data_IF_529990266589
#
_entry.id   IF_529990266589
#
_cell.length_a   1.000
_cell.length_b   1.000
_cell.length_c   1.000
_cell.angle_alpha   90.00
_cell.angle_beta   90.00
_cell.angle_gamma   90.00
#
_symmetry.space_group_name_H-M   'P 1'
#
loop_
_entity.id
_entity.type
_entity.pdbx_description
1 polymer ?
#
# COMPACT_ATOMS: atom_id res chain seq x y z
N UNK A 1 6.85 -25.43 -12.75
CA UNK A 1 5.70 -25.60 -12.50
C UNK A 1 4.21 -25.36 -13.07
N UNK A 2 3.75 -24.95 -13.87
CA UNK A 2 2.56 -24.06 -14.08
C UNK A 2 1.14 -25.09 -14.00
N UNK A 3 0.12 -23.86 -13.38
CA UNK A 3 -1.07 -24.19 -13.10
C UNK A 3 -2.17 -23.18 -13.80
N UNK A 4 -2.58 -23.69 -14.65
CA UNK A 4 -3.52 -22.45 -15.42
C UNK A 4 -4.69 -22.46 -14.49
N UNK A 5 -5.29 -21.30 -14.35
CA UNK A 5 -6.86 -21.52 -14.08
C UNK A 5 -7.11 -20.43 -14.70
N UNK A 6 -8.65 -20.62 -15.22
CA UNK A 6 -9.43 -19.82 -16.01
C UNK A 6 -10.91 -20.08 -15.00
N UNK A 7 -11.37 -18.89 -15.18
CA UNK A 7 -12.80 -18.39 -14.77
C UNK A 7 -13.16 -17.38 -15.47
N UNK A 8 -14.44 -18.03 -16.15
CA UNK A 8 -15.87 -17.22 -17.06
C UNK A 8 -17.38 -17.34 -16.20
N UNK A 9 -17.51 -16.15 -15.59
CA UNK A 9 -18.69 -15.45 -15.15
C UNK A 9 -19.79 -14.95 -16.02
N UNK A 10 -21.06 -15.45 -16.62
CA UNK A 10 -21.77 -15.11 -17.18
C UNK A 10 -23.16 -15.13 -16.94
N UNK A 11 -24.03 -14.26 -17.65
CA UNK A 11 -25.39 -14.30 -17.11
C UNK A 11 -26.33 -13.81 -18.54
N UNK A 12 -27.74 -14.09 -18.20
CA UNK A 12 -28.54 -13.55 -18.70
C UNK A 12 -29.67 -12.73 -17.59
N UNK A 13 -30.41 -12.03 -18.05
CA UNK A 13 -31.63 -11.53 -16.81
C UNK A 13 -33.09 -11.94 -17.61
N UNK A 14 -33.47 -12.52 -17.31
CA UNK A 14 -35.33 -12.69 -18.10
C UNK A 14 -35.91 -12.27 -17.10
N UNK A 15 -36.84 -11.64 -17.73
CA UNK A 15 -37.63 -10.39 -17.49
C UNK A 15 -39.86 -11.08 -17.01
N UNK A 16 -40.33 -10.69 -16.27
CA UNK A 16 -41.72 -11.02 -16.09
C UNK A 16 -42.03 -10.30 -17.72
N UNK A 17 -43.32 -11.16 -17.90
CA UNK A 17 -44.50 -10.59 -19.24
C UNK A 17 -44.60 -9.21 -19.00
N UNK A 18 -44.24 -8.23 -19.93
CA UNK A 18 -44.55 -6.85 -19.70
C UNK A 18 -45.06 -6.30 -20.53
N UNK A 19 -45.50 -4.91 -20.72
CA UNK A 19 -45.93 -4.11 -22.20
C UNK A 19 -44.34 -3.22 -22.27
N UNK A 20 -43.90 -2.89 -21.93
CA UNK A 20 -42.44 -1.93 -22.33
C UNK A 20 -41.61 -2.58 -22.73
N UNK A 21 -41.23 -3.92 -22.95
CA UNK A 21 -39.68 -4.54 -24.01
C UNK A 21 -40.40 -5.99 -24.41
N UNK A 22 -40.26 -5.95 -25.53
CA UNK A 22 -40.30 -6.93 -26.58
C UNK A 22 -39.41 -8.39 -26.41
N UNK A 23 -38.43 -7.67 -25.75
CA UNK A 23 -37.26 -9.40 -25.16
C UNK A 23 -37.79 -9.80 -24.03
N UNK A 24 -37.49 -11.09 -23.99
CA UNK A 24 -38.22 -11.62 -22.53
C UNK A 24 -36.96 -12.11 -22.24
N UNK A 25 -35.63 -12.05 -22.64
CA UNK A 25 -33.97 -11.81 -21.81
C UNK A 25 -33.23 -10.89 -22.23
N UNK A 26 -32.68 -10.18 -21.83
CA UNK A 26 -31.32 -9.24 -21.61
C UNK A 26 -30.40 -9.68 -21.11
N UNK A 27 -29.24 -9.17 -22.39
CA UNK A 27 -28.08 -9.66 -22.11
C UNK A 27 -27.34 -9.13 -21.01
N UNK A 28 -26.15 -9.67 -20.12
CA UNK A 28 -25.56 -9.19 -19.20
C UNK A 28 -24.83 -7.67 -19.74
N UNK A 29 -23.85 -6.77 -18.76
CA UNK A 29 -24.22 -5.51 -18.67
C UNK A 29 -24.84 -4.58 -19.65
N UNK A 30 -26.06 -4.53 -18.54
CA UNK A 30 -26.58 -3.63 -18.37
C UNK A 30 -27.29 -2.67 -17.37
N UNK A 31 -28.08 -2.17 -16.97
CA UNK A 31 -28.42 -1.48 -15.40
C UNK A 31 -30.37 -2.07 -16.04
N UNK A 32 -30.80 -2.53 -15.20
CA UNK A 32 -32.03 -3.45 -15.35
C UNK A 32 -33.30 -3.08 -14.53
N UNK A 33 -33.82 -2.86 -14.78
CA UNK A 33 -35.30 -2.62 -14.09
C UNK A 33 -35.94 -3.38 -12.73
N UNK A 34 -35.74 -3.43 -11.59
CA UNK A 34 -36.22 -4.42 -10.85
C UNK A 34 -37.09 -4.86 -10.28
N UNK A 35 -38.10 -4.31 -11.18
CA UNK A 35 -39.46 -4.46 -11.08
C UNK A 35 -39.78 -5.42 -12.22
N UNK A 36 -39.38 -5.82 -13.38
CA UNK A 36 -39.50 -6.41 -14.36
C UNK A 36 -38.26 -7.25 -14.34
N UNK A 37 -37.23 -7.52 -13.50
CA UNK A 37 -36.96 -8.82 -13.22
C UNK A 37 -37.39 -10.09 -13.05
N UNK A 38 -37.52 -11.45 -13.73
CA UNK A 38 -38.30 -12.28 -13.05
C UNK A 38 -37.00 -13.03 -12.55
N UNK A 39 -35.83 -13.27 -13.10
CA UNK A 39 -34.91 -14.29 -12.35
C UNK A 39 -33.49 -13.51 -12.98
N UNK A 40 -32.22 -14.24 -12.69
CA UNK A 40 -30.75 -13.57 -13.31
C UNK A 40 -30.60 -15.14 -13.05
N UNK A 41 -30.50 -15.79 -14.04
CA UNK A 41 -29.32 -16.69 -14.56
C UNK A 41 -27.87 -16.95 -14.90
N UNK A 42 -27.83 -17.08 -13.50
CA UNK A 42 -25.76 -17.05 -13.45
C UNK A 42 -24.94 -18.54 -13.87
N UNK A 43 -23.86 -18.43 -14.78
CA UNK A 43 -23.81 -19.35 -15.09
C UNK A 43 -22.08 -19.05 -15.06
N UNK A 44 -21.60 -20.22 -14.21
CA UNK A 44 -19.76 -20.17 -13.69
C UNK A 44 -19.40 -21.54 -14.36
N UNK A 45 -17.93 -20.95 -15.33
CA UNK A 45 -17.18 -22.02 -15.54
C UNK A 45 -15.79 -21.32 -15.33
N UNK A 46 -15.43 -22.79 -14.28
CA UNK A 46 -14.31 -22.59 -13.76
C UNK A 46 -13.41 -23.85 -14.28
N UNK A 47 -12.02 -23.79 -14.71
CA UNK A 47 -11.67 -24.59 -15.00
C UNK A 47 -10.09 -24.12 -14.18
N UNK A 48 -9.11 -25.48 -13.72
CA UNK A 48 -7.79 -25.74 -12.97
C UNK A 48 -7.60 -26.87 -13.89
N UNK A 49 -6.20 -26.41 -14.62
CA UNK A 49 -5.68 -26.99 -15.36
C UNK A 49 -4.21 -27.51 -14.45
N UNK A 50 -3.38 -28.56 -14.20
CA UNK A 50 -2.17 -28.63 -13.55
C UNK A 50 -1.04 -28.98 -14.83
N UNK A 51 -0.11 -28.67 -14.81
CA UNK A 51 0.84 -28.93 -15.76
C UNK A 51 1.46 -30.56 -16.20
N UNK A 52 0.86 -31.27 -14.71
CA UNK A 52 1.65 -32.60 -14.93
C UNK A 52 0.12 -33.48 -14.26
N UNK A 53 0.08 -34.63 -14.51
CA UNK A 53 -0.49 -35.74 -13.84
C UNK A 53 -0.26 -35.87 -12.61
N UNK A 54 -1.22 -35.44 -11.83
CA UNK A 54 -1.21 -35.15 -10.37
C UNK A 54 -2.46 -35.79 -10.35
N UNK A 55 -2.60 -36.63 -8.62
CA UNK A 55 -4.39 -36.51 -8.23
C UNK A 55 -4.45 -35.56 -7.23
N UNK A 56 -5.64 -35.06 -8.04
CA UNK A 56 -6.31 -33.81 -7.38
C UNK A 56 -7.79 -34.05 -6.75
N UNK A 57 -7.85 -33.87 -5.34
CA UNK A 57 -9.48 -33.91 -5.23
C UNK A 57 -9.75 -32.39 -5.10
N UNK A 58 -10.94 -32.30 -5.27
CA UNK A 58 -11.76 -31.23 -4.86
C UNK A 58 -13.09 -31.33 -4.34
N UNK A 59 -13.81 -29.90 -4.09
CA UNK A 59 -15.30 -30.08 -3.51
C UNK A 59 -15.56 -28.06 -3.88
N UNK A 60 -16.76 -28.22 -4.02
CA UNK A 60 -17.21 -26.58 -4.44
C UNK A 60 -18.22 -26.44 -3.96
N UNK A 61 -19.06 -25.15 -3.72
CA UNK A 61 -20.27 -24.68 -3.34
C UNK A 61 -20.87 -23.38 -4.02
N UNK A 62 -21.72 -23.43 -4.09
CA UNK A 62 -22.22 -21.50 -4.39
C UNK A 62 -23.07 -20.98 -3.59
N UNK A 63 -22.74 -20.20 -3.34
CA UNK A 63 -23.40 -19.50 -1.93
C UNK A 63 -23.83 -17.69 -2.46
N UNK A 64 -24.93 -17.52 -1.71
CA UNK A 64 -25.75 -16.07 -1.50
C UNK A 64 -25.31 -15.05 -0.56
N UNK A 65 -24.38 -14.20 -0.53
CA UNK A 65 -24.12 -13.13 1.21
C UNK A 65 -24.55 -12.39 0.40
N UNK A 66 -26.15 -11.84 1.00
CA UNK A 66 -26.22 -10.18 1.55
C UNK A 66 -26.18 -9.65 2.13
N UNK A 67 -25.62 -8.53 1.82
CA UNK A 67 -25.25 -7.52 2.76
C UNK A 67 -25.79 -6.29 2.73
N UNK A 68 -26.47 -5.75 3.96
CA UNK A 68 -26.86 -4.34 4.09
C UNK A 68 -25.63 -3.52 4.61
N UNK A 69 -25.97 -2.18 4.47
CA UNK A 69 -24.85 -1.00 4.88
C UNK A 69 -25.81 0.36 4.83
N UNK A 70 -25.16 0.85 6.09
CA UNK A 70 -26.34 2.17 6.37
C UNK A 70 -25.40 3.00 6.25
N UNK A 71 -25.69 3.69 5.54
CA UNK A 71 -24.84 5.18 5.05
C UNK A 71 -24.68 6.37 6.25
N UNK A 72 -23.44 6.44 7.22
CA UNK A 72 -23.42 7.33 8.26
C UNK A 72 -22.65 8.22 7.53
N UNK A 73 -22.58 9.50 7.09
CA UNK A 73 -22.02 10.49 6.71
C UNK A 73 -21.37 10.56 5.44
N UNK A 74 -22.32 10.18 4.35
CA UNK A 74 -21.92 9.66 3.19
C UNK A 74 -20.82 8.33 3.00
N UNK A 75 -20.40 7.83 4.41
CA UNK A 75 -19.78 6.60 4.33
C UNK A 75 -20.61 5.30 4.40
N UNK A 76 -20.90 4.33 3.49
CA UNK A 76 -21.82 3.25 4.06
C UNK A 76 -20.79 1.98 5.10
N UNK A 77 -21.64 1.37 5.67
CA UNK A 77 -20.77 0.91 7.25
C UNK A 77 -21.94 -0.23 6.78
N UNK A 78 -21.08 -1.36 6.91
CA UNK A 78 -22.02 -2.78 6.69
C UNK A 78 -22.35 -2.59 8.19
N UNK A 79 -24.05 -2.85 8.59
CA UNK A 79 -25.00 -3.22 9.51
C UNK A 79 -25.19 -5.09 9.55
N UNK A 80 -25.50 -5.73 8.74
CA UNK A 80 -25.96 -6.40 8.26
C UNK A 80 -25.41 -7.63 6.69
N UNK A 81 -25.78 -9.13 7.65
CA UNK A 81 -25.04 -9.90 6.49
C UNK A 81 -25.82 -11.33 6.44
N UNK A 82 -26.41 -11.69 5.53
CA UNK A 82 -26.90 -13.11 6.23
C UNK A 82 -26.12 -13.59 4.97
N UNK A 83 -25.75 -15.38 4.69
CA UNK A 83 -25.80 -16.63 3.99
C UNK A 83 -26.56 -16.90 3.66
N UNK A 84 -26.85 -17.56 1.97
CA UNK A 84 -27.80 -18.30 1.65
C UNK A 84 -26.99 -19.62 0.72
N UNK A 85 -27.05 -20.83 1.05
CA UNK A 85 -26.83 -21.44 0.09
C UNK A 85 -27.37 -21.85 -0.91
N UNK A 86 -26.89 -21.77 -2.18
CA UNK A 86 -27.56 -21.76 -3.54
C UNK A 86 -27.37 -22.70 -4.26
N UNK A 87 -25.75 -23.63 -3.89
CA UNK A 87 -26.02 -24.93 -4.41
C UNK A 87 -24.96 -25.16 -2.84
N UNK A 88 -25.41 -26.59 -2.55
CA UNK A 88 -24.56 -27.26 -1.43
C UNK A 88 -23.28 -27.51 -2.10
N UNK A 89 -22.17 -27.60 -0.83
CA UNK A 89 -20.64 -28.16 -0.98
C UNK A 89 -21.11 -29.31 -1.67
N UNK A 90 -20.24 -29.56 -2.44
CA UNK A 90 -20.14 -31.36 -3.11
C UNK A 90 -19.32 -31.88 -2.43
N UNK A 91 -19.43 -33.38 -2.77
CA UNK A 91 -18.44 -34.16 -1.92
C UNK A 91 -17.20 -34.17 -2.69
N UNK A 92 -15.99 -34.45 -2.11
CA UNK A 92 -15.07 -34.48 -2.42
C UNK A 92 -14.87 -35.33 -3.74
N UNK A 93 -14.56 -34.79 -4.93
CA UNK A 93 -14.10 -35.37 -6.32
C UNK A 93 -13.22 -35.47 -6.37
N UNK A 94 -12.69 -37.13 -7.01
CA UNK A 94 -10.93 -37.00 -7.79
C UNK A 94 -10.96 -36.89 -9.06
N UNK A 95 -9.56 -36.32 -9.89
CA UNK A 95 -9.56 -35.68 -10.78
C UNK A 95 -7.86 -36.20 -11.10
N UNK A 96 -7.65 -36.45 -12.06
CA UNK A 96 -6.05 -36.67 -12.39
C UNK A 96 -5.35 -35.30 -12.47
N UNK A 97 -6.13 -34.14 -13.54
CA UNK A 97 -4.67 -33.13 -13.47
C UNK A 97 -5.28 -31.57 -13.81
N UNK A 98 -7.13 -32.14 -14.70
CA UNK A 98 -7.62 -31.20 -14.57
C UNK A 98 -9.12 -30.93 -13.94
N UNK A 99 -9.68 -29.86 -13.93
CA UNK A 99 -10.99 -29.73 -12.95
C UNK A 99 -11.46 -28.83 -13.95
N UNK A 100 -12.96 -29.13 -14.05
CA UNK A 100 -13.90 -28.57 -15.34
C UNK A 100 -14.98 -28.31 -14.17
N UNK A 101 -15.58 -27.21 -13.98
CA UNK A 101 -16.95 -26.63 -12.96
C UNK A 101 -17.81 -25.64 -14.00
N UNK A 102 -18.51 -26.67 -14.02
CA UNK A 102 -19.89 -25.62 -15.34
C UNK A 102 -20.99 -25.47 -14.16
N UNK A 103 -21.30 -24.76 -13.80
CA UNK A 103 -22.68 -24.56 -12.85
C UNK A 103 -23.92 -23.52 -13.22
N UNK A 104 -24.90 -23.29 -13.39
CA UNK A 104 -25.91 -22.53 -13.66
C UNK A 104 -26.87 -22.54 -12.67
N UNK A 105 -26.99 -21.19 -11.75
CA UNK A 105 -28.08 -20.74 -10.58
C UNK A 105 -28.43 -20.09 -11.25
N UNK A 106 -29.82 -19.98 -11.32
CA UNK A 106 -31.40 -18.77 -10.58
C UNK A 106 -31.32 -18.17 -9.66
N UNK A 107 -30.81 -17.03 -9.87
CA UNK A 107 -30.91 -15.72 -8.81
C UNK A 107 -32.16 -15.17 -8.66
N UNK A 108 -33.55 -15.36 -7.88
CA UNK A 108 -34.54 -14.71 -7.30
C UNK A 108 -34.77 -13.30 -7.12
N UNK A 109 -34.16 -12.16 -7.77
CA UNK A 109 -33.94 -11.12 -6.22
C UNK A 109 -34.82 -10.22 -5.95
N UNK A 110 -36.32 -10.99 -6.43
CA UNK A 110 -37.79 -10.53 -5.73
C UNK A 110 -37.41 -10.76 -3.89
N UNK A 111 -36.62 -12.38 -3.80
CA UNK A 111 -36.55 -12.65 -2.61
C UNK A 111 -36.03 -12.33 -1.16
N UNK A 112 -34.67 -11.43 -1.82
CA UNK A 112 -33.82 -10.64 -1.46
C UNK A 112 -34.26 -9.49 -1.38
N UNK A 113 -34.98 -8.72 -2.28
CA UNK A 113 -35.78 -7.39 -2.08
C UNK A 113 -36.44 -7.61 -1.00
N UNK A 114 -37.12 -8.49 -1.15
CA UNK A 114 -38.51 -8.97 0.39
C UNK A 114 -37.45 -8.78 1.94
N UNK A 115 -36.40 -9.67 1.83
CA UNK A 115 -35.40 -9.48 3.24
C UNK A 115 -35.46 -8.34 3.38
N UNK A 116 -35.30 -7.62 2.38
CA UNK A 116 -34.20 -6.15 2.80
C UNK A 116 -35.20 -4.91 3.42
N UNK A 117 -36.64 -5.32 2.62
CA UNK A 117 -37.94 -4.16 2.96
C UNK A 117 -38.24 -4.83 4.92
N UNK A 118 -38.07 -6.53 5.08
CA UNK A 118 -38.45 -6.56 6.01
C UNK A 118 -37.77 -6.54 7.13
N UNK A 119 -36.42 -5.93 6.55
CA UNK A 119 -35.42 -5.52 7.66
C UNK A 119 -35.68 -4.18 8.18
N UNK A 120 -35.76 -3.52 7.24
CA UNK A 120 -36.25 -2.26 6.99
C UNK A 120 -37.15 -1.79 7.65
N UNK A 121 -38.24 -2.61 7.86
CA UNK A 121 -39.64 -2.45 7.76
C UNK A 121 -39.71 -2.76 9.83
N UNK A 122 -39.30 -3.54 9.98
CA UNK A 122 -38.64 -3.70 11.65
C UNK A 122 -38.07 -3.56 12.25
N UNK A 123 -36.29 -2.65 11.86
CA UNK A 123 -35.67 -1.69 12.67
C UNK A 123 -35.69 -0.07 12.39
N UNK A 124 -36.87 0.29 11.15
CA UNK A 124 -36.58 1.85 10.96
C UNK A 124 -35.72 2.38 10.85
N UNK A 125 -34.96 1.13 9.45
CA UNK A 125 -33.74 1.83 8.94
C UNK A 125 -33.47 1.56 7.53
N UNK A 126 -33.47 2.50 6.90
CA UNK A 126 -33.09 2.33 5.38
C UNK A 126 -31.81 1.72 5.25
N UNK A 127 -31.33 1.02 4.21
CA UNK A 127 -29.89 0.43 4.06
C UNK A 127 -29.56 0.18 2.23
N UNK A 128 -28.62 0.51 2.35
CA UNK A 128 -28.34 0.15 0.80
C UNK A 128 -28.13 -1.63 1.02
N UNK A 129 -28.38 -2.17 -0.29
CA UNK A 129 -27.80 -3.77 -0.34
C UNK A 129 -27.37 -4.44 -1.52
N UNK A 130 -26.74 -5.36 -1.13
CA UNK A 130 -26.28 -6.06 -2.06
C UNK A 130 -26.16 -7.11 -2.26
N UNK A 131 -26.39 -8.55 -3.32
CA UNK A 131 -25.91 -9.70 -2.72
C UNK A 131 -24.80 -10.12 -3.81
N UNK A 132 -23.41 -10.46 -2.71
CA UNK A 132 -22.55 -11.05 -3.89
C UNK A 132 -22.93 -12.70 -3.42
N UNK A 133 -22.62 -13.39 -5.02
CA UNK A 133 -22.89 -14.39 -5.58
C UNK A 133 -21.80 -15.09 -5.54
N UNK A 134 -21.01 -15.94 -4.76
CA UNK A 134 -19.73 -16.58 -5.02
C UNK A 134 -19.80 -18.11 -4.91
N UNK A 135 -18.44 -18.28 -6.17
CA UNK A 135 -18.21 -19.87 -6.43
C UNK A 135 -17.19 -20.02 -5.58
N UNK A 136 -16.88 -20.73 -4.75
CA UNK A 136 -16.48 -21.63 -3.74
C UNK A 136 -15.80 -22.82 -4.32
N UNK A 137 -14.06 -22.99 -4.33
CA UNK A 137 -13.61 -24.25 -5.15
C UNK A 137 -12.33 -24.17 -3.85
N UNK A 138 -12.69 -25.54 -3.46
CA UNK A 138 -11.04 -26.32 -2.81
C UNK A 138 -10.91 -26.63 -3.74
N UNK A 139 -9.13 -27.09 -3.89
CA UNK A 139 -8.74 -27.87 -4.14
C UNK A 139 -7.62 -28.69 -3.37
N UNK A 140 -7.47 -29.93 -3.48
CA UNK A 140 -6.18 -30.60 -2.53
C UNK A 140 -5.70 -31.83 -3.41
N UNK A 141 -4.73 -31.30 -3.40
CA UNK A 141 -3.64 -32.44 -4.44
C UNK A 141 -2.01 -32.69 -4.01
N UNK A 142 -1.57 -33.57 -4.91
CA UNK A 142 -0.18 -33.40 -4.60
C UNK A 142 0.72 -33.49 -5.59
N UNK A 143 1.92 -32.86 -6.15
CA UNK A 143 2.29 -32.60 -7.14
C UNK A 143 3.84 -32.70 -6.93
N UNK A 144 4.54 -34.01 -7.39
CA UNK A 144 5.81 -34.47 -6.98
C UNK A 144 6.26 -34.02 -5.63
N UNK A 145 5.36 -34.59 -4.75
CA UNK A 145 5.62 -34.24 -3.10
C UNK A 145 5.57 -33.12 -2.41
N UNK A 146 5.24 -31.79 -3.52
CA UNK A 146 4.60 -30.86 -3.08
C UNK A 146 3.24 -30.81 -3.03
N UNK A 147 2.52 -30.78 -1.63
CA UNK A 147 1.12 -30.31 -1.18
C UNK A 147 0.82 -29.27 -2.04
N UNK A 148 -0.54 -29.38 -2.67
CA UNK A 148 -1.42 -28.33 -3.08
C UNK A 148 -2.51 -28.41 -2.05
N UNK A 149 -3.00 -26.94 -1.84
CA UNK A 149 -4.12 -26.68 -0.93
C UNK A 149 -4.61 -25.17 -1.16
N UNK A 150 -5.78 -24.96 -2.13
CA UNK A 150 -5.98 -24.25 -3.07
C UNK A 150 -7.18 -23.45 -2.80
N UNK A 151 -7.69 -22.68 -2.54
CA UNK A 151 -8.98 -22.02 -1.94
C UNK A 151 -9.54 -21.04 -3.44
N UNK A 152 -10.38 -20.86 -4.32
CA UNK A 152 -10.60 -19.73 -5.08
C UNK A 152 -12.28 -19.77 -4.55
N UNK A 153 -12.17 -18.66 -4.73
CA UNK A 153 -13.50 -17.68 -4.82
C UNK A 153 -14.00 -16.48 -6.07
N UNK A 154 -14.78 -17.05 -6.50
CA UNK A 154 -15.86 -15.92 -7.93
C UNK A 154 -16.43 -15.35 -7.45
N UNK A 155 -16.30 -13.80 -7.41
CA UNK A 155 -17.71 -13.23 -6.62
C UNK A 155 -18.20 -12.28 -7.60
N UNK A 156 -19.66 -12.29 -7.96
CA UNK A 156 -20.14 -11.22 -8.09
C UNK A 156 -20.95 -10.44 -7.70
N UNK A 157 -21.40 -9.44 -7.64
CA UNK A 157 -22.00 -8.17 -6.72
C UNK A 157 -23.15 -8.09 -7.98
N UNK A 158 -24.57 -8.20 -6.71
CA UNK A 158 -25.40 -8.00 -7.54
C UNK A 158 -26.17 -7.02 -6.51
N UNK A 159 -26.29 -5.51 -7.24
CA UNK A 159 -26.37 -3.66 -6.61
C UNK A 159 -28.36 -4.35 -6.13
N UNK A 160 -28.80 -4.54 -5.04
CA UNK A 160 -30.29 -4.28 -5.38
C UNK A 160 -30.85 -3.36 -4.81
N UNK A 161 -31.14 -2.91 -5.74
CA UNK A 161 -32.39 -1.28 -5.29
C UNK A 161 -33.62 -1.55 -5.44
N UNK A 162 -34.38 -0.57 -5.10
CA UNK A 162 -36.13 -0.89 -5.44
C UNK A 162 -36.50 -0.39 -7.08
N UNK A 163 -35.55 0.60 -7.73
CA UNK A 163 -36.06 0.99 -9.07
C UNK A 163 -34.96 0.14 -10.33
N UNK A 164 -33.59 0.02 -9.83
CA UNK A 164 -32.43 -0.27 -10.31
C UNK A 164 -31.79 -1.54 -10.57
N UNK A 165 -31.08 -2.57 -10.54
CA UNK A 165 -30.40 -3.95 -10.48
C UNK A 165 -29.13 -3.77 -11.62
N UNK A 166 -28.46 -3.38 -11.07
CA UNK A 166 -27.28 -3.55 -11.52
C UNK A 166 -25.43 -4.53 -10.84
N UNK A 167 -25.13 -5.31 -11.99
CA UNK A 167 -24.44 -6.98 -11.52
C UNK A 167 -23.14 -6.28 -11.92
N UNK A 168 -22.15 -6.18 -11.21
CA UNK A 168 -21.08 -6.27 -10.87
C UNK A 168 -19.96 -7.03 -10.45
N UNK A 169 -18.27 -7.11 -10.98
CA UNK A 169 -17.87 -7.80 -10.56
C UNK A 169 -16.18 -8.40 -11.67
N UNK A 170 -15.51 -9.18 -11.49
CA UNK A 170 -14.37 -9.65 -12.34
C UNK A 170 -15.31 -10.76 -12.87
N UNK A 171 -15.71 -10.57 -13.90
CA UNK A 171 -16.54 -11.65 -14.78
C UNK A 171 -15.57 -12.49 -15.55
N UNK A 172 -14.60 -12.49 -15.94
CA UNK A 172 -13.43 -13.20 -16.34
C UNK A 172 -11.72 -12.74 -15.97
N UNK A 173 -11.54 -14.05 -15.37
CA UNK A 173 -9.88 -14.17 -15.13
C UNK A 173 -9.24 -15.56 -15.30
N UNK A 174 -8.04 -14.93 -16.12
CA UNK A 174 -6.91 -15.92 -16.11
C UNK A 174 -5.41 -15.87 -15.59
N UNK A 175 -5.16 -17.24 -14.73
CA UNK A 175 -4.47 -16.42 -13.97
C UNK A 175 -3.08 -17.89 -13.98
N UNK A 176 -1.66 -17.74 -14.56
CA UNK A 176 -0.85 -18.92 -14.42
C UNK A 176 -0.27 -18.38 -13.31
N UNK A 177 -0.24 -19.46 -12.11
CA UNK A 177 0.64 -19.68 -11.45
C UNK A 177 1.30 -20.28 -11.50
N UNK A 178 2.85 -20.37 -11.00
CA UNK A 178 4.06 -21.49 -11.22
C UNK A 178 4.38 -21.22 -10.14
N UNK A 179 4.15 -22.87 -9.68
CA UNK A 179 5.09 -23.75 -8.43
C UNK A 179 6.10 -23.69 -8.65
N UNK A 180 7.05 -22.72 -7.66
CA UNK A 180 8.53 -22.75 -7.49
C UNK A 180 8.95 -24.07 -6.36
N UNK A 181 9.16 -24.99 -6.63
CA UNK A 181 10.44 -25.62 -5.52
C UNK A 181 11.15 -24.35 -5.49
N UNK A 182 10.80 -24.00 -4.30
CA UNK A 182 11.99 -23.61 -3.26
C UNK A 182 12.36 -24.79 -2.52
N UNK A 183 13.69 -24.57 -3.59
CA UNK A 183 14.51 -25.62 -2.58
C UNK A 183 15.26 -24.91 -2.19
N UNK A 184 15.15 -24.87 -0.64
CA UNK A 184 15.98 -24.21 0.13
C UNK A 184 17.44 -25.02 0.23
N UNK A 185 17.95 -24.66 -0.71
CA UNK A 185 19.72 -24.98 -0.06
C UNK A 185 20.30 -24.65 1.61
N UNK A 186 19.58 -25.26 2.43
CA UNK A 186 20.18 -25.47 4.09
C UNK A 186 21.47 -25.84 3.56
N UNK A 187 22.34 -25.18 2.38
CA UNK A 187 23.85 -25.30 2.66
C UNK A 187 23.85 -24.23 3.33
N UNK A 188 24.12 -24.49 4.96
CA UNK A 188 24.64 -23.74 6.08
C UNK A 188 25.39 -22.68 5.50
N UNK A 189 25.21 -21.10 5.30
CA UNK A 189 25.61 -20.00 5.32
C UNK A 189 25.91 -19.38 6.03
N UNK A 190 26.24 -20.01 7.48
CA UNK A 190 27.05 -19.86 8.61
C UNK A 190 28.41 -19.15 8.21
N UNK A 191 28.80 -19.25 7.15
CA UNK A 191 30.47 -19.10 6.91
C UNK A 191 29.97 -17.57 6.48
N UNK A 192 29.06 -17.39 5.21
CA UNK A 192 28.53 -15.92 4.49
C UNK A 192 27.98 -14.77 5.74
N UNK A 193 27.25 -15.75 6.58
CA UNK A 193 26.92 -14.50 7.25
C UNK A 193 28.05 -14.26 8.44
N UNK A 194 28.48 -15.53 9.03
CA UNK A 194 30.06 -14.65 10.05
C UNK A 194 30.84 -13.81 8.82
N UNK A 195 31.15 -13.99 7.73
CA UNK A 195 31.74 -13.24 7.17
C UNK A 195 31.38 -11.84 6.84
N UNK A 196 29.90 -11.85 6.77
CA UNK A 196 28.93 -10.26 6.60
C UNK A 196 29.25 -9.67 7.88
N UNK A 197 29.14 -10.22 9.12
CA UNK A 197 29.15 -9.93 10.53
C UNK A 197 30.46 -9.28 10.49
N UNK A 198 32.18 -9.73 10.43
CA UNK A 198 33.23 -9.45 10.35
C UNK A 198 33.50 -8.21 9.73
N UNK A 199 32.71 -8.08 8.33
CA UNK A 199 32.72 -6.84 7.52
C UNK A 199 32.16 -5.52 8.35
N UNK A 200 31.01 -5.73 8.70
CA UNK A 200 30.46 -4.96 9.51
C UNK A 200 30.69 -4.34 10.47
N UNK A 201 31.55 -5.32 11.50
CA UNK A 201 32.18 -5.32 12.44
C UNK A 201 33.64 -3.96 12.09
N UNK A 202 34.30 -4.60 11.35
CA UNK A 202 35.38 -3.94 10.74
C UNK A 202 35.07 -2.20 9.89
N UNK A 203 33.87 -2.46 9.39
CA UNK A 203 33.51 -0.94 9.21
C UNK A 203 33.14 0.03 10.26
N UNK A 204 32.41 -0.45 11.46
CA UNK A 204 32.29 0.33 12.57
C UNK A 204 33.27 0.96 13.25
N UNK A 205 34.21 -0.17 13.22
CA UNK A 205 35.88 -0.02 13.61
C UNK A 205 36.68 1.31 13.16
N UNK A 206 36.95 1.09 11.58
CA UNK A 206 37.15 1.89 11.05
C UNK A 206 36.21 3.52 10.97
N UNK A 207 34.73 3.69 10.84
CA UNK A 207 34.35 5.02 11.23
C UNK A 207 34.35 5.07 12.79
N UNK A 208 34.58 5.06 13.51
CA UNK A 208 35.31 5.02 14.87
C UNK A 208 36.66 5.74 15.30
N UNK A 209 37.65 5.24 14.42
CA UNK A 209 38.64 5.11 13.90
C UNK A 209 38.89 6.53 13.22
N UNK A 210 38.29 6.61 12.19
CA UNK A 210 38.06 8.44 11.56
C UNK A 210 37.20 9.48 12.44
N UNK A 211 36.07 9.13 12.85
CA UNK A 211 35.37 10.26 14.14
C UNK A 211 36.23 10.70 15.18
N UNK A 212 37.31 9.68 15.70
CA UNK A 212 38.26 10.13 16.75
C UNK A 212 39.31 10.88 16.16
N UNK A 213 39.88 10.55 15.22
CA UNK A 213 40.95 10.80 14.97
C UNK A 213 40.91 12.21 13.57
N UNK A 214 39.86 12.31 12.83
CA UNK A 214 39.53 13.80 12.22
C UNK A 214 38.91 14.78 12.74
N UNK A 215 39.89 15.57 13.48
CA UNK A 215 39.84 17.12 13.98
C UNK A 215 39.01 18.04 12.37
N UNK A 216 37.74 18.05 13.38
CA UNK A 216 36.43 18.77 12.27
C UNK A 216 36.85 20.34 12.45
N UNK A 217 37.73 20.85 11.29
CA UNK A 217 37.95 21.96 10.81
C UNK A 217 36.73 22.82 10.68
N UNK A 218 35.49 22.28 10.31
CA UNK A 218 34.08 22.71 10.50
C UNK A 218 34.04 23.61 11.64
N UNK A 219 34.41 22.54 12.46
CA UNK A 219 33.96 23.24 14.30
C UNK A 219 34.66 24.23 14.78
N UNK A 220 36.14 23.95 14.21
CA UNK A 220 36.63 25.10 14.57
C UNK A 220 36.49 26.70 14.12
N UNK A 221 36.27 26.60 12.81
CA UNK A 221 35.65 27.84 11.61
C UNK A 221 34.91 28.26 12.14
N UNK A 222 33.55 27.31 12.84
CA UNK A 222 31.79 27.65 13.13
C UNK A 222 32.35 28.58 14.82
N UNK A 223 33.25 28.16 15.31
CA UNK A 223 33.21 28.61 16.82
C UNK A 223 33.64 29.83 16.76
N UNK A 224 34.97 30.01 15.79
CA UNK A 224 35.49 31.39 15.57
C UNK A 224 34.67 32.48 15.08
N UNK A 225 33.83 31.86 13.74
CA UNK A 225 32.61 32.79 13.39
C UNK A 225 32.05 33.22 14.37
N UNK A 226 31.18 32.31 15.56
CA UNK A 226 30.35 32.70 16.24
C UNK A 226 30.78 33.24 17.15
N UNK A 227 32.60 33.59 17.54
CA UNK A 227 33.07 34.40 18.71
C UNK A 227 33.16 35.72 18.31
N UNK A 228 33.73 35.99 17.02
CA UNK A 228 33.32 36.69 16.03
C UNK A 228 32.38 37.71 16.04
N UNK A 229 31.16 37.09 15.92
CA UNK A 229 29.79 37.68 15.63
C UNK A 229 29.57 38.42 16.99
N UNK A 230 29.82 37.56 18.50
CA UNK A 230 28.92 37.72 19.70
C UNK A 230 30.28 39.36 19.70
N UNK A 231 31.59 39.42 19.34
CA UNK A 231 32.31 40.57 20.09
C UNK A 231 31.83 41.81 18.88
N UNK A 232 31.56 41.27 17.30
CA UNK A 232 31.00 42.36 16.70
C UNK A 232 30.02 43.01 17.45
N UNK A 233 28.89 42.09 17.72
CA UNK A 233 27.61 42.66 18.14
C UNK A 233 27.51 43.01 19.93
N UNK A 234 28.66 42.59 20.97
CA UNK A 234 28.41 42.72 21.92
C UNK A 234 29.42 44.87 21.77
N UNK A 235 29.97 45.16 21.16
CA UNK A 235 30.78 46.08 20.93
C UNK A 235 30.60 47.26 19.96
N UNK A 236 29.36 47.15 19.00
CA UNK A 236 29.17 47.38 17.77
C UNK A 236 29.04 49.00 18.20
N UNK A 237 28.73 49.77 19.10
CA UNK A 237 28.99 51.02 19.22
C UNK A 237 30.35 51.41 19.48
N UNK A 238 31.65 50.39 19.55
CA UNK A 238 32.73 51.34 19.37
C UNK A 238 33.46 50.65 18.13
N UNK A 239 32.68 49.78 17.10
CA UNK A 239 33.07 48.98 16.29
C UNK A 239 32.87 49.85 15.23
N UNK A 240 33.54 50.20 13.73
CA UNK A 240 33.27 50.50 12.71
C UNK A 240 33.71 49.35 11.56
N UNK A 241 32.32 48.92 11.04
CA UNK A 241 33.21 48.12 9.95
C UNK A 241 33.43 48.47 8.94
N UNK A 242 34.45 48.71 8.14
CA UNK A 242 34.90 49.43 6.62
C UNK A 242 34.70 48.26 5.08
N UNK A 243 34.26 48.53 4.64
CA UNK A 243 34.26 48.30 3.25
C UNK A 243 35.26 47.71 2.46
N UNK A 244 36.86 48.59 2.70
CA UNK A 244 37.89 47.97 1.90
C UNK A 244 38.99 47.88 3.01
N UNK A 245 40.23 47.97 3.11
CA UNK A 245 41.19 47.60 3.89
C UNK A 245 41.87 48.66 3.75
N UNK A 246 42.64 48.81 5.09
CA UNK A 246 43.50 50.02 5.39
C UNK A 246 44.62 49.64 4.97
N UNK A 247 45.24 50.85 4.26
CA UNK A 247 46.49 50.82 3.78
C UNK A 247 47.25 51.09 4.93
N UNK A 248 48.13 50.56 5.56
CA UNK A 248 49.22 50.59 6.83
C UNK A 248 50.36 50.89 6.20
N UNK A 249 50.72 51.04 5.15
CA UNK A 249 52.25 51.56 5.25
C UNK A 249 52.51 53.01 6.01
N UNK A 250 53.83 52.81 6.51
CA UNK A 250 54.11 54.04 6.85
C UNK A 250 53.64 54.37 8.26
N UNK A 251 53.12 53.52 8.59
CA UNK A 251 52.22 53.94 9.96
C UNK A 251 52.77 53.23 10.90
N UNK A 252 52.74 53.91 12.40
CA UNK A 252 53.66 53.03 13.67
C UNK A 252 52.08 51.96 13.85
N UNK A 253 52.69 50.84 13.83
CA UNK A 253 51.61 50.09 14.34
C UNK A 253 51.86 49.45 15.79
N UNK A 254 50.49 49.43 16.79
CA UNK A 254 50.66 48.99 18.19
C UNK A 254 49.60 47.51 18.05
N UNK A 255 50.70 46.48 18.52
CA UNK A 255 50.18 44.99 18.81
C UNK A 255 49.24 45.15 20.08
N UNK A 256 48.40 44.10 20.02
CA UNK A 256 47.22 44.57 21.23
C UNK A 256 47.26 43.28 21.78
N UNK A 257 47.53 42.45 22.70
CA UNK A 257 47.89 41.00 23.52
C UNK A 257 45.53 40.46 23.00
N UNK A 258 44.98 41.28 23.49
CA UNK A 258 43.41 40.65 23.54
C UNK A 258 42.77 42.03 23.10
N UNK A 259 41.41 41.77 22.70
CA UNK A 259 39.90 42.52 22.26
C UNK A 259 39.68 43.77 23.71
N UNK A 260 39.96 42.95 24.62
CA UNK A 260 39.81 43.74 25.70
C UNK A 260 40.86 44.75 26.33
N UNK A 261 42.16 44.96 26.10
CA UNK A 261 43.11 46.03 25.75
C UNK A 261 42.80 46.78 24.33
N UNK A 262 42.49 46.46 23.40
CA UNK A 262 42.46 47.15 22.12
C UNK A 262 40.66 48.47 22.61
N UNK A 263 39.79 47.43 23.05
CA UNK A 263 38.79 49.02 23.70
C UNK A 263 39.13 49.27 24.76
N UNK A 264 39.80 49.40 25.64
CA UNK A 264 40.16 50.16 26.64
C UNK A 264 41.08 51.37 25.94
N UNK A 265 42.19 50.74 24.90
CA UNK A 265 42.80 51.46 23.64
C UNK A 265 41.87 52.76 22.76
N UNK A 266 40.90 51.80 22.74
CA UNK A 266 39.93 52.86 21.83
C UNK A 266 39.31 53.45 22.91
N UNK A 267 38.93 53.75 24.19
CA UNK A 267 38.46 54.72 24.98
C UNK A 267 39.56 55.57 25.33
N UNK A 268 40.57 55.21 25.88
CA UNK A 268 41.76 56.05 26.18
C UNK A 268 42.14 57.02 24.80
N UNK A 269 41.98 57.12 23.91
CA UNK A 269 42.33 57.72 22.64
C UNK A 269 40.88 58.27 21.89
N UNK A 270 39.67 58.06 22.66
CA UNK A 270 38.61 58.12 21.76
C UNK A 270 38.15 58.19 20.25
N UNK A 271 38.48 57.17 19.95
CA UNK A 271 38.97 56.74 18.65
C UNK A 271 38.45 55.34 18.77
N UNK A 272 37.33 55.34 17.21
CA UNK A 272 36.78 54.08 17.31
C UNK A 272 37.49 52.61 16.82
N UNK A 273 37.32 51.44 16.94
CA UNK A 273 38.06 50.21 16.47
C UNK A 273 37.52 50.00 15.15
N UNK A 274 38.87 50.20 14.65
CA UNK A 274 37.68 50.02 12.77
C UNK A 274 38.24 48.27 12.14
N UNK A 275 36.90 47.78 11.61
CA UNK A 275 37.06 46.67 11.26
C UNK A 275 36.62 46.24 9.85
N UNK A 276 38.27 45.25 9.21
CA UNK A 276 37.28 45.00 7.84
C UNK A 276 37.97 43.33 8.18
N UNK A 277 36.87 42.97 6.95
CA UNK A 277 37.48 41.32 6.16
C UNK A 277 38.06 41.65 5.17
N UNK A 278 39.89 40.84 5.51
CA UNK A 278 40.59 40.95 4.10
C UNK A 278 40.10 38.97 3.93
N UNK A 279 39.96 39.61 2.42
CA UNK A 279 39.83 38.37 2.04
C UNK A 279 40.79 37.22 1.25
N UNK A 280 41.89 37.83 2.18
CA UNK A 280 43.18 37.00 2.34
C UNK A 280 43.09 36.24 3.26
N UNK A 281 42.72 34.46 2.44
CA UNK A 281 43.31 33.21 3.38
C UNK A 281 43.39 33.23 4.74
N UNK A 282 41.92 32.41 5.51
CA UNK A 282 42.27 31.80 6.62
C UNK A 282 43.51 31.38 7.34
N UNK A 283 44.29 31.32 7.40
CA UNK A 283 45.51 31.49 8.28
C UNK A 283 45.72 32.81 9.05
N UNK A 284 44.77 32.47 10.42
CA UNK A 284 44.52 33.05 12.13
C UNK A 284 46.17 32.31 13.06
N UNK A 285 46.95 32.95 12.24
CA UNK A 285 47.75 32.93 13.95
C UNK A 285 47.71 34.43 15.00
N UNK A 286 47.59 33.68 16.16
CA UNK A 286 47.04 34.44 17.06
C UNK A 286 48.50 34.88 17.49
#
# INVERSE_FOLDING_TARGET
QMCIRDRNTTYDVDLKDNKFMDQKTLPMGKTYVTNLIDKINMKFDFSYDASKYTELTYSYSIVGVLNGAYSKNGTPQKVWEKEYVLLEETENKKSNNTINIKENIPIDVNEYNDEIYNFEKTLGMAITANLNVQLRVNIDGKINDTQINDNYVSNIDIELGEQTTEITGKLTDETEDTLYKTTTNNKNNTVVIAVNVILIVAALAWLRYISVNTTNLNTVRNNYKLELNRILKSCEDKIVKLSRNVDLNGKEVIEVNDFGELIKLSEELYKPILYWNSNQKEESEF
#
